data_IF_609252673697
#
_entry.id   IF_609252673697
#
_cell.length_a   1.000
_cell.length_b   1.000
_cell.length_c   1.000
_cell.angle_alpha   90.00
_cell.angle_beta   90.00
_cell.angle_gamma   90.00
#
_symmetry.space_group_name_H-M   'P 1'
#
loop_
_entity.id
_entity.type
_entity.pdbx_description
1 polymer ?
#
# COMPACT_ATOMS: atom_id res chain seq x y z
N UNK A 1 -31.74 9.20 -19.09
CA UNK A 1 -32.03 8.25 -17.38
C UNK A 1 -30.44 7.73 -16.92
N UNK A 2 -29.89 8.97 -15.57
CA UNK A 2 -28.70 8.20 -14.93
C UNK A 2 -28.80 7.08 -14.44
N UNK A 3 -28.14 6.52 -14.66
CA UNK A 3 -28.34 4.52 -13.89
C UNK A 3 -27.83 4.66 -12.61
N UNK A 4 -28.43 4.76 -11.61
CA UNK A 4 -28.13 4.86 -9.59
C UNK A 4 -27.81 3.50 -9.87
N UNK A 5 -26.37 2.99 -9.99
CA UNK A 5 -25.94 2.22 -9.54
C UNK A 5 -25.53 2.15 -8.07
N UNK A 6 -26.06 1.62 -7.68
CA UNK A 6 -25.93 1.34 -6.10
C UNK A 6 -24.48 0.79 -5.22
N UNK A 7 -23.86 0.87 -4.42
CA UNK A 7 -22.77 0.78 -3.81
C UNK A 7 -23.01 -0.82 -4.00
N UNK A 8 -23.18 -1.43 -3.69
CA UNK A 8 -23.19 -2.85 -3.49
C UNK A 8 -23.06 -3.64 -4.98
N UNK A 9 -23.63 -2.65 -6.05
CA UNK A 9 -23.59 -3.30 -7.53
C UNK A 9 -22.37 -3.10 -7.93
N UNK A 10 -21.63 -2.41 -7.56
CA UNK A 10 -19.75 -1.47 -8.38
C UNK A 10 -18.77 -2.28 -7.34
N UNK A 11 -19.72 -2.65 -5.83
CA UNK A 11 -18.45 -3.63 -5.33
C UNK A 11 -18.73 -4.98 -5.66
N UNK A 12 -19.90 -5.66 -6.39
CA UNK A 12 -19.82 -6.92 -6.54
C UNK A 12 -19.15 -7.14 -8.37
N UNK A 13 -19.61 -5.98 -8.76
CA UNK A 13 -18.94 -5.84 -10.57
C UNK A 13 -17.21 -6.23 -10.03
N UNK A 14 -16.96 -5.21 -9.32
CA UNK A 14 -15.42 -4.93 -8.84
C UNK A 14 -14.93 -6.37 -8.17
N UNK A 15 -15.61 -7.17 -7.34
CA UNK A 15 -14.97 -8.23 -7.15
C UNK A 15 -14.79 -9.64 -8.11
N UNK A 16 -16.01 -9.43 -8.91
CA UNK A 16 -16.01 -10.40 -9.98
C UNK A 16 -14.93 -10.08 -11.05
N UNK A 17 -14.65 -8.98 -11.21
CA UNK A 17 -13.17 -8.86 -12.08
C UNK A 17 -11.76 -9.01 -11.54
N UNK A 18 -11.68 -8.46 -10.43
CA UNK A 18 -10.19 -8.42 -9.48
C UNK A 18 -9.94 -9.01 -8.32
N UNK A 19 -11.17 -10.07 -8.36
CA UNK A 19 -10.96 -11.08 -7.62
C UNK A 19 -10.96 -11.22 -5.79
N UNK A 20 -10.62 -9.67 -5.61
CA UNK A 20 -10.21 -9.33 -4.47
C UNK A 20 -11.94 -7.98 -3.93
N UNK A 21 -11.92 -8.25 -2.39
CA UNK A 21 -12.82 -6.99 -2.63
C UNK A 21 -12.43 -5.35 -2.70
N UNK A 22 -13.35 -4.85 -3.13
CA UNK A 22 -12.93 -3.32 -3.20
C UNK A 22 -12.09 -2.49 -2.17
N UNK A 23 -12.28 -3.54 -0.67
CA UNK A 23 -12.35 -2.38 0.79
C UNK A 23 -10.85 -3.19 0.66
N UNK A 24 -10.71 -4.37 0.43
CA UNK A 24 -9.02 -4.94 0.28
C UNK A 24 -8.44 -4.01 -1.02
N UNK A 25 -8.49 -3.82 -1.56
CA UNK A 25 -7.56 -3.10 -2.85
C UNK A 25 -7.93 -2.29 -2.31
N UNK A 26 -8.51 -0.65 -1.90
CA UNK A 26 -7.86 0.15 -1.68
C UNK A 26 -7.08 0.46 -0.33
N UNK A 27 -7.42 -0.43 0.52
CA UNK A 27 -6.07 -0.98 1.64
C UNK A 27 -4.55 -0.91 1.02
N UNK A 28 -4.88 -2.26 0.02
CA UNK A 28 -3.47 -2.25 -0.54
C UNK A 28 -2.90 -1.11 -1.24
N UNK A 29 -3.83 -0.83 -2.35
CA UNK A 29 -3.32 0.68 -2.07
C UNK A 29 -2.51 1.67 -1.51
N UNK A 30 -3.09 2.04 -0.92
CA UNK A 30 -2.85 2.72 0.73
C UNK A 30 -1.75 2.54 1.02
N UNK A 31 -1.55 1.02 1.22
CA UNK A 31 -0.41 0.17 2.09
C UNK A 31 0.87 0.74 1.17
N UNK A 32 0.43 0.68 -0.70
CA UNK A 32 1.79 0.78 -1.17
C UNK A 32 2.31 2.34 -1.39
N UNK A 33 1.28 3.35 -1.19
CA UNK A 33 1.88 4.64 -1.10
C UNK A 33 2.40 5.36 0.16
N UNK A 34 2.03 4.60 1.22
CA UNK A 34 2.45 4.42 2.52
C UNK A 34 4.08 4.13 2.47
N UNK A 35 4.39 2.87 2.21
CA UNK A 35 4.98 2.21 1.66
C UNK A 35 6.47 3.19 1.35
N UNK A 36 5.73 3.80 -0.09
CA UNK A 36 6.82 4.57 -0.75
C UNK A 36 7.13 5.89 -0.04
N UNK A 37 6.05 6.91 1.02
CA UNK A 37 6.45 7.45 1.60
C UNK A 37 7.87 7.21 2.75
N UNK A 38 7.57 5.74 3.36
CA UNK A 38 8.86 5.49 4.19
C UNK A 38 9.52 5.15 3.68
N UNK A 39 10.25 4.67 2.30
CA UNK A 39 11.19 4.99 1.71
C UNK A 39 11.73 5.95 1.38
N UNK A 40 10.82 7.15 0.95
CA UNK A 40 11.44 7.98 0.26
C UNK A 40 11.39 9.48 1.23
N UNK A 41 11.33 9.01 2.60
CA UNK A 41 11.43 10.32 3.71
C UNK A 41 11.47 9.85 4.42
N UNK A 42 12.30 10.54 5.79
CA UNK A 42 12.53 10.48 6.86
C UNK A 42 11.43 10.76 8.00
N UNK A 43 10.23 11.15 7.63
CA UNK A 43 8.78 11.88 8.29
C UNK A 43 8.77 10.32 9.46
N UNK A 44 8.00 11.00 10.49
CA UNK A 44 7.72 10.10 11.15
C UNK A 44 6.59 8.79 10.94
N UNK A 45 6.52 7.23 11.44
CA UNK A 45 5.81 6.86 10.66
C UNK A 45 4.44 6.95 11.40
N UNK A 46 4.23 7.69 12.65
CA UNK A 46 2.69 8.25 12.77
C UNK A 46 2.33 9.17 11.86
N UNK A 47 2.86 9.92 11.32
CA UNK A 47 2.65 10.77 10.29
C UNK A 47 2.19 10.43 9.40
N UNK A 48 3.01 9.97 8.75
CA UNK A 48 2.14 8.55 7.20
C UNK A 48 1.08 7.71 7.51
N UNK A 49 1.13 7.25 8.88
CA UNK A 49 -0.03 6.74 9.56
C UNK A 49 -0.86 7.84 9.43
N UNK A 50 -1.46 8.53 9.88
CA UNK A 50 -2.32 9.39 10.33
C UNK A 50 -2.61 9.98 8.98
N UNK A 51 -2.03 10.32 7.93
CA UNK A 51 -2.39 10.53 6.47
C UNK A 51 -3.10 9.64 5.58
N UNK A 52 -2.68 8.30 6.03
CA UNK A 52 -3.33 7.08 4.97
C UNK A 52 -4.89 6.77 5.90
N UNK A 53 -4.78 7.16 6.74
CA UNK A 53 -6.28 7.34 7.65
C UNK A 53 -5.82 6.01 9.08
N UNK A 54 -5.27 6.34 9.78
CA UNK A 54 -4.71 5.55 10.72
C UNK A 54 -4.50 6.25 11.36
N UNK A 55 -5.31 5.87 12.98
CA UNK A 55 -5.19 7.39 14.25
C UNK A 55 -4.31 6.70 14.74
N UNK A 56 -3.99 5.27 15.07
CA UNK A 56 -2.62 5.37 16.30
C UNK A 56 -1.67 3.91 15.29
N UNK A 57 -0.55 4.30 15.53
CA UNK A 57 1.08 4.19 14.64
C UNK A 57 0.87 2.37 14.98
N UNK A 58 0.41 2.01 16.11
CA UNK A 58 0.50 0.66 16.52
C UNK A 58 -0.38 -0.52 15.70
N UNK A 59 -1.54 0.21 15.30
CA UNK A 59 -2.65 -0.54 13.94
C UNK A 59 -2.24 -0.08 12.96
N UNK A 60 -1.34 0.66 12.06
CA UNK A 60 -0.67 0.72 11.25
C UNK A 60 0.70 -0.50 11.04
N UNK A 61 1.62 -0.14 11.81
CA UNK A 61 2.63 -1.12 12.12
C UNK A 61 2.24 -2.50 11.81
N UNK A 62 0.92 -3.24 12.55
CA UNK A 62 0.16 -4.05 12.51
C UNK A 62 0.10 -4.39 11.36
N UNK A 63 -0.40 -3.79 10.65
CA UNK A 63 -0.80 -4.27 9.23
C UNK A 63 -0.02 -4.34 8.36
N UNK A 64 0.72 -3.16 8.37
CA UNK A 64 1.98 -3.09 7.61
C UNK A 64 2.89 -3.98 7.46
N UNK A 65 3.15 -4.73 8.65
CA UNK A 65 3.95 -5.94 9.05
C UNK A 65 3.09 -7.37 8.72
N UNK A 66 1.82 -7.05 8.40
CA UNK A 66 1.25 -8.51 8.12
C UNK A 66 1.34 -8.50 6.33
N UNK A 67 1.15 -7.42 6.20
CA UNK A 67 1.51 -6.84 4.50
C UNK A 67 2.69 -7.36 3.62
N UNK A 68 3.89 -7.17 4.46
CA UNK A 68 4.96 -6.56 3.94
C UNK A 68 6.20 -7.72 4.82
N UNK A 69 5.70 -8.15 5.88
CA UNK A 69 6.35 -9.17 6.33
C UNK A 69 7.42 -8.59 7.62
N UNK A 70 7.47 -7.17 7.77
CA UNK A 70 8.44 -6.48 8.13
C UNK A 70 7.46 -5.25 8.78
N UNK A 71 8.00 -4.46 9.87
CA UNK A 71 7.73 -3.32 10.53
C UNK A 71 7.82 -2.04 9.72
N UNK A 72 7.26 -1.05 9.44
CA UNK A 72 7.86 0.11 8.70
C UNK A 72 8.89 0.99 8.76
N UNK A 73 9.49 0.57 10.56
CA UNK A 73 11.01 0.70 11.01
C UNK A 73 12.24 0.19 10.35
N UNK A 74 11.93 -0.96 10.18
CA UNK A 74 12.68 -2.43 9.40
C UNK A 74 12.71 -2.12 7.80
N UNK A 75 11.60 -1.79 7.58
CA UNK A 75 11.57 -1.83 6.08
C UNK A 75 12.07 -0.42 5.66
N UNK A 76 11.80 0.88 6.22
CA UNK A 76 12.81 2.49 6.10
C UNK A 76 14.73 1.69 6.16
N UNK A 77 15.16 1.32 6.92
CA UNK A 77 16.76 0.77 7.47
C UNK A 77 16.67 -0.20 5.89
N UNK A 78 15.99 -0.93 5.36
CA UNK A 78 16.21 -2.22 3.95
C UNK A 78 16.08 -0.92 2.66
N UNK A 79 16.14 0.26 2.93
CA UNK A 79 16.00 1.15 1.77
C UNK A 79 16.78 2.18 1.68
N UNK A 80 17.15 2.27 2.96
CA UNK A 80 18.82 2.96 3.57
C UNK A 80 20.16 2.10 2.35
N UNK A 81 20.45 2.69 1.17
CA UNK A 81 21.27 1.76 0.41
C UNK A 81 22.72 1.29 1.33
N UNK A 82 22.96 0.18 1.01
CA UNK A 82 23.96 -0.06 0.90
C UNK A 82 24.46 -0.17 -0.45
N UNK A 83 25.51 0.28 -0.99
CA UNK A 83 25.53 0.70 -2.63
C UNK A 83 25.30 -0.64 -3.51
N UNK A 84 24.96 -1.64 -3.03
CA UNK A 84 24.90 -3.06 -3.82
C UNK A 84 23.47 -3.15 -4.58
N UNK A 85 22.43 -3.19 -3.94
CA UNK A 85 21.03 -3.13 -4.50
C UNK A 85 20.52 -2.46 -4.87
N UNK A 86 20.51 -1.97 -5.96
CA UNK A 86 19.86 -0.96 -6.89
C UNK A 86 19.05 -1.24 -8.15
N UNK A 87 19.57 -3.11 -8.32
CA UNK A 87 18.89 -3.86 -9.39
C UNK A 87 17.55 -4.43 -8.59
N UNK A 88 17.25 -4.81 -7.78
CA UNK A 88 16.48 -5.56 -6.93
C UNK A 88 14.89 -4.47 -6.96
N UNK A 89 15.47 -3.10 -6.27
CA UNK A 89 14.05 -2.48 -5.70
C UNK A 89 13.35 -2.20 -7.26
N UNK A 90 14.38 -1.49 -8.45
CA UNK A 90 13.76 -1.06 -9.76
C UNK A 90 12.51 -2.20 -10.51
N UNK A 91 12.96 -3.57 -9.90
CA UNK A 91 12.58 -4.78 -10.62
C UNK A 91 11.00 -5.14 -9.22
N UNK A 92 11.12 -4.85 -8.65
CA UNK A 92 9.74 -5.00 -7.63
C UNK A 92 9.25 -3.53 -7.77
N UNK A 93 9.26 -2.32 -8.20
CA UNK A 93 8.65 -1.29 -8.41
C UNK A 93 8.49 -1.13 -9.85
N UNK A 94 8.94 -1.92 -10.98
CA UNK A 94 7.93 -2.47 -12.19
C UNK A 94 6.98 -3.69 -12.27
N UNK A 95 6.83 -4.57 -10.57
CA UNK A 95 5.56 -5.28 -11.18
C UNK A 95 4.51 -4.20 -10.82
N UNK A 96 4.71 -3.71 -9.49
CA UNK A 96 3.73 -2.91 -8.71
C UNK A 96 2.76 -1.54 -9.78
N UNK A 97 3.76 -1.42 -10.93
CA UNK A 97 3.26 -0.42 -11.76
C UNK A 97 2.34 -0.85 -13.17
N UNK A 98 2.49 -2.15 -13.39
CA UNK A 98 2.35 -3.44 -14.59
C UNK A 98 0.62 -3.87 -14.37
N UNK A 99 0.07 -3.37 -13.19
CA UNK A 99 -1.98 -3.71 -13.21
C UNK A 99 -2.45 -2.66 -13.96
N UNK A 100 -2.10 -1.95 -15.27
CA UNK A 100 -2.86 -1.34 -16.16
C UNK A 100 -2.98 -2.50 -17.18
N UNK A 101 -3.48 -3.39 -17.55
CA UNK A 101 -4.72 -4.06 -18.47
C UNK A 101 -5.74 -4.81 -18.41
#
# INVERSE_FOLDING_TARGET
>A
MQQSHSRWYVQRKFCALAGISMKSYIRSRKMTEAAKMILSTDRKIIDIALEYGYLEQQAFCRIFKNHYGVSPTMFRKMNKPREDIWISAKTVLLKLTNDRK
#
